data_IF_318930869721
#
_entry.id   IF_318930869721
#
_cell.length_a   1.000
_cell.length_b   1.000
_cell.length_c   1.000
_cell.angle_alpha   90.00
_cell.angle_beta   90.00
_cell.angle_gamma   90.00
#
_symmetry.space_group_name_H-M   'P 1'
#
loop_
_entity.id
_entity.type
_entity.pdbx_description
1 polymer ?
#
# COMPACT_ATOMS: atom_id res chain seq x y z
N UNK A 1 14.72 9.44 -5.53
CA UNK A 1 13.90 8.51 -4.96
C UNK A 1 13.73 7.50 -5.19
N UNK A 2 14.63 6.38 -4.73
CA UNK A 2 14.21 5.21 -5.40
C UNK A 2 12.97 4.17 -4.92
N UNK A 3 11.61 3.70 -5.42
CA UNK A 3 10.91 3.22 -4.68
C UNK A 3 11.55 1.11 -4.71
N UNK A 4 11.04 1.20 -3.42
CA UNK A 4 11.63 -0.34 -2.95
C UNK A 4 10.13 -1.18 -2.88
N UNK A 5 10.19 -2.61 -4.12
CA UNK A 5 8.63 -3.17 -3.67
C UNK A 5 9.11 -4.10 -3.23
N UNK A 6 8.75 -4.85 -2.43
CA UNK A 6 8.60 -6.19 -1.04
C UNK A 6 7.46 -6.94 -1.46
N UNK A 7 7.83 -8.37 -1.74
CA UNK A 7 6.44 -9.39 -1.95
C UNK A 7 6.55 -9.48 -0.61
N UNK A 8 5.61 -8.79 0.72
CA UNK A 8 5.80 -9.54 1.93
C UNK A 8 5.05 -8.50 2.47
N UNK A 9 4.24 -9.05 3.79
CA UNK A 9 3.66 -8.01 4.97
C UNK A 9 5.12 -7.24 5.38
N UNK A 10 4.52 -5.78 5.85
CA UNK A 10 5.53 -4.67 6.18
C UNK A 10 5.76 -5.13 7.91
N UNK A 11 6.72 -4.76 8.13
CA UNK A 11 6.77 -4.96 10.26
C UNK A 11 5.19 -4.23 10.68
N UNK A 12 4.83 -4.65 11.56
CA UNK A 12 3.66 -4.35 12.44
C UNK A 12 3.73 -2.68 12.62
N UNK A 13 5.11 -2.70 13.43
CA UNK A 13 5.22 -1.05 13.28
C UNK A 13 5.04 0.22 12.39
N UNK A 14 5.38 -0.70 11.16
CA UNK A 14 5.40 0.17 10.18
C UNK A 14 4.13 0.19 8.90
N UNK A 15 3.01 -0.82 9.39
CA UNK A 15 2.00 -0.77 8.82
C UNK A 15 1.14 -0.04 9.45
N UNK A 16 1.76 -0.02 11.35
CA UNK A 16 0.37 0.87 12.18
C UNK A 16 1.12 2.52 11.63
N UNK A 17 1.63 3.05 11.24
CA UNK A 17 2.32 4.73 10.88
C UNK A 17 1.88 4.51 9.60
N UNK A 18 1.95 3.69 8.58
CA UNK A 18 1.32 3.80 7.73
C UNK A 18 -0.18 4.12 7.83
N UNK A 19 -1.06 3.48 7.91
CA UNK A 19 -2.61 3.17 8.39
C UNK A 19 -2.79 4.53 9.24
N UNK A 20 -2.18 5.34 10.20
CA UNK A 20 -1.94 6.40 10.60
C UNK A 20 -1.58 7.57 9.84
N UNK A 21 -0.97 7.91 9.35
CA UNK A 21 0.00 8.69 7.83
C UNK A 21 -1.51 8.53 6.35
N UNK A 22 -1.79 7.92 5.68
CA UNK A 22 -2.62 7.07 4.75
C UNK A 22 -3.98 7.88 5.74
N UNK A 23 -4.45 7.58 6.39
CA UNK A 23 -5.94 8.24 7.12
C UNK A 23 -5.81 9.50 6.96
N UNK A 24 -4.83 10.21 7.61
CA UNK A 24 -3.94 11.41 8.01
C UNK A 24 -4.56 12.57 6.81
N UNK A 25 -3.42 11.80 6.02
CA UNK A 25 -4.08 12.54 4.22
C UNK A 25 -5.13 12.34 3.52
N UNK A 26 -5.77 11.48 4.08
CA UNK A 26 -6.93 10.81 3.16
C UNK A 26 -7.86 11.82 3.59
N UNK A 27 -8.20 12.07 5.14
CA UNK A 27 -8.87 12.99 5.85
C UNK A 27 -8.75 14.54 5.16
N UNK A 28 -7.33 14.87 5.29
CA UNK A 28 -6.56 16.15 4.54
C UNK A 28 -7.15 16.74 3.47
N UNK A 29 -6.93 15.48 2.31
CA UNK A 29 -7.63 15.39 0.97
C UNK A 29 -8.87 15.18 0.83
N UNK A 30 -9.81 14.98 1.79
CA UNK A 30 -10.99 14.81 1.96
C UNK A 30 -11.33 13.41 1.35
N UNK A 31 -10.60 12.94 1.25
CA UNK A 31 -11.26 11.19 0.23
C UNK A 31 -11.03 10.73 1.67
N UNK A 32 -12.53 10.39 1.40
CA UNK A 32 -12.88 9.06 2.44
C UNK A 32 -12.26 7.73 2.28
N UNK A 33 -11.28 7.36 1.64
CA UNK A 33 -11.05 5.81 1.52
C UNK A 33 -11.37 4.78 2.52
N UNK A 34 -12.27 4.33 3.00
CA UNK A 34 -12.57 2.86 3.80
C UNK A 34 -11.65 2.11 3.61
N UNK A 35 -10.83 1.84 3.94
CA UNK A 35 -9.63 0.87 3.63
C UNK A 35 -10.14 -0.38 5.03
N UNK A 36 -10.62 -1.68 4.15
CA UNK A 36 -9.97 -2.57 5.24
C UNK A 36 -9.03 -3.61 5.41
N UNK A 37 -8.19 -3.04 6.12
CA UNK A 37 -7.34 -3.13 6.44
C UNK A 37 -6.84 -5.02 7.28
N UNK A 38 -8.39 -5.55 7.11
CA UNK A 38 -7.95 -6.99 7.88
C UNK A 38 -8.21 -7.63 5.87
N UNK A 39 -8.01 -7.13 5.17
CA UNK A 39 -7.63 -7.83 3.94
C UNK A 39 -6.15 -8.02 3.55
N UNK A 40 -6.09 -7.88 3.97
CA UNK A 40 -4.44 -7.46 3.93
C UNK A 40 -3.36 -9.13 4.34
N UNK A 41 -4.44 -9.81 5.46
CA UNK A 41 -4.43 -11.11 5.72
C UNK A 41 -4.36 -12.07 4.34
N UNK A 42 -3.94 -11.79 3.17
CA UNK A 42 -4.27 -12.69 1.87
C UNK A 42 -2.59 -12.84 1.93
N UNK A 43 -2.70 -14.17 0.82
CA UNK A 43 -1.44 -14.64 0.86
C UNK A 43 -0.42 -14.05 0.10
N UNK A 44 -1.09 -12.83 -0.86
CA UNK A 44 -0.29 -12.11 -1.82
C UNK A 44 -0.13 -10.74 -1.21
N UNK A 45 0.89 -10.00 -0.73
CA UNK A 45 0.99 -8.35 -0.23
C UNK A 45 2.29 -7.87 -1.20
N UNK A 46 2.02 -6.99 -1.38
CA UNK A 46 3.12 -5.85 -2.03
C UNK A 46 3.23 -5.05 -1.67
N UNK A 47 4.53 -4.85 -0.46
CA UNK A 47 4.58 -3.79 0.11
C UNK A 47 5.83 -2.71 -0.63
N UNK A 48 5.59 -1.35 -0.49
CA UNK A 48 5.97 -0.35 -1.14
C UNK A 48 6.83 0.83 0.01
N UNK A 49 7.83 0.67 -0.44
CA UNK A 49 8.61 1.77 0.48
C UNK A 49 9.82 2.95 -0.19
N UNK A 50 9.52 3.90 -0.02
CA UNK A 50 10.62 4.79 -0.19
C UNK A 50 11.48 5.12 1.03
N UNK A 51 13.13 4.49 0.66
CA UNK A 51 14.09 4.61 1.17
C UNK A 51 14.15 3.86 2.37
N UNK A 52 13.07 4.00 3.05
CA UNK A 52 12.60 2.95 4.47
C UNK A 52 11.02 3.07 5.10
N UNK A 53 10.25 4.03 4.66
CA UNK A 53 9.36 4.46 5.07
C UNK A 53 8.35 4.14 4.16
N UNK A 54 6.96 2.93 4.76
CA UNK A 54 6.17 2.40 4.11
C UNK A 54 4.90 3.39 3.45
N UNK A 55 5.37 3.55 1.98
CA UNK A 55 4.14 4.64 1.05
C UNK A 55 3.70 4.01 0.52
N UNK A 56 3.12 2.67 0.58
CA UNK A 56 2.36 2.00 -0.17
C UNK A 56 2.24 0.36 0.10
N UNK A 57 0.77 -0.48 0.07
CA UNK A 57 0.71 -1.68 -0.05
C UNK A 57 -0.48 -1.75 -0.65
N UNK A 58 -0.38 -3.33 -1.67
CA UNK A 58 -1.24 -3.59 -2.35
C UNK A 58 -1.45 -5.10 -1.39
N UNK A 59 -3.01 -6.07 -2.02
CA UNK A 59 -2.96 -7.22 -1.45
C UNK A 59 -4.37 -7.36 -2.58
N UNK A 60 -3.73 -9.28 -2.67
CA UNK A 60 -4.61 -9.57 -3.93
C UNK A 60 -5.80 -11.14 -2.96
N UNK A 61 -7.13 -10.33 -2.39
CA UNK A 61 -7.90 -10.39 -1.70
C UNK A 61 -9.70 -11.01 -2.56
N UNK A 62 -8.83 -11.93 -3.21
CA UNK A 62 -10.08 -12.24 -4.58
C UNK A 62 -9.84 -11.05 -5.67
N UNK A 63 -10.00 -9.49 -5.00
CA UNK A 63 -9.61 -8.57 -6.37
C UNK A 63 -8.28 -7.89 -5.90
N UNK A 64 -7.60 -7.03 -6.40
CA UNK A 64 -6.45 -6.40 -6.21
C UNK A 64 -6.70 -5.03 -5.69
N UNK A 65 -6.55 -4.64 -3.95
CA UNK A 65 -7.02 -3.73 -3.08
C UNK A 65 -5.51 -2.92 -3.23
N UNK A 66 -5.39 -1.68 -3.60
CA UNK A 66 -4.25 -1.29 -3.49
C UNK A 66 -3.96 0.33 -2.80
N UNK A 67 -3.48 0.39 -1.85
CA UNK A 67 -3.57 1.71 -1.28
C UNK A 67 -2.00 2.49 -0.97
N UNK A 68 -2.40 3.60 -1.80
CA UNK A 68 -0.81 4.67 -1.69
C UNK A 68 -1.25 5.83 -0.81
N UNK A 69 -0.89 6.16 -0.21
CA UNK A 69 -0.52 7.54 -0.06
C UNK A 69 -1.03 8.21 -0.73
N UNK A 70 -1.77 9.28 -0.51
CA UNK A 70 -2.21 10.40 -1.77
C UNK A 70 -1.12 11.31 -1.91
N UNK A 71 0.11 11.81 -1.07
CA UNK A 71 0.93 12.22 -1.51
C UNK A 71 2.14 11.57 -2.83
N UNK A 72 1.82 10.30 -2.81
CA UNK A 72 2.57 9.31 -3.87
C UNK A 72 1.50 8.98 -4.68
N UNK A 73 0.41 9.28 -5.13
CA UNK A 73 -0.53 8.40 -5.83
C UNK A 73 -0.51 8.81 -7.42
N UNK A 74 0.49 10.00 -7.25
CA UNK A 74 1.03 10.60 -8.71
C UNK A 74 2.08 9.42 -9.43
N UNK A 75 3.01 8.93 -8.91
CA UNK A 75 4.03 7.82 -9.68
C UNK A 75 3.74 6.74 -9.74
N UNK A 76 2.62 6.70 -10.40
CA UNK A 76 2.32 5.31 -11.09
C UNK A 76 2.27 3.90 -10.10
N UNK A 77 2.47 3.52 -8.49
CA UNK A 77 2.92 2.89 -7.72
C UNK A 77 1.84 1.89 -7.93
N UNK A 78 0.37 2.33 -7.86
CA UNK A 78 -0.88 1.66 -7.64
C UNK A 78 -0.69 0.27 -9.43
N UNK A 79 -0.15 1.40 -10.61
CA UNK A 79 -0.34 0.22 -11.84
C UNK A 79 1.35 -0.77 -11.07
N UNK A 80 1.97 -0.27 -11.00
CA UNK A 80 2.85 -1.68 -10.52
C UNK A 80 2.78 -2.50 -9.67
N UNK A 81 2.10 -2.26 -8.72
CA UNK A 81 1.66 -3.14 -7.61
C UNK A 81 0.93 -3.96 -8.44
N UNK A 82 -0.40 -3.17 -9.11
CA UNK A 82 -1.11 -3.92 -10.02
C UNK A 82 -0.57 -5.36 -10.42
N UNK A 83 0.30 -4.61 -11.25
CA UNK A 83 1.19 -5.46 -11.96
C UNK A 83 1.81 -6.69 -11.29
N UNK A 84 2.67 -6.53 -10.13
CA UNK A 84 3.04 -7.53 -9.75
C UNK A 84 2.28 -8.48 -8.89
N UNK A 85 0.85 -8.05 -7.84
CA UNK A 85 0.02 -8.76 -7.74
C UNK A 85 -0.27 -9.72 -8.91
N UNK A 86 -0.93 -9.50 -10.27
CA UNK A 86 -0.98 -10.18 -11.15
C UNK A 86 -0.03 -11.27 -11.89
N UNK A 87 0.85 -10.57 -11.51
CA UNK A 87 2.44 -11.47 -11.70
C UNK A 87 2.52 -12.80 -10.89
N UNK A 88 1.38 -12.99 -9.39
CA UNK A 88 1.63 -14.27 -8.83
C UNK A 88 2.60 -14.64 -8.19
N UNK A 89 4.19 -13.42 -7.89
CA UNK A 89 5.21 -13.19 -7.84
C UNK A 89 5.07 -13.74 -5.94
#
# INVERSE_FOLDING_TARGET
MKLAYINGHPESDQLHDFIQSYTNECITTGTQNHVNWNQLESQNVISVYDENTLVGIGCMAGEPSIHVRPTYEHREIEHTVAKLLKAGI
#
